data_IF_760020378522
#
_entry.id   IF_760020378522
#
_cell.length_a   1.000
_cell.length_b   1.000
_cell.length_c   1.000
_cell.angle_alpha   90.00
_cell.angle_beta   90.00
_cell.angle_gamma   90.00
#
_symmetry.space_group_name_H-M   'P 1'
#
loop_
_entity.id
_entity.type
_entity.pdbx_description
1 polymer ?
#
# COMPACT_ATOMS: atom_id res chain seq x y z
N UNK A 1 8.56 7.30 -5.70
CA UNK A 1 10.06 7.50 -5.45
C UNK A 1 10.35 8.94 -5.40
N UNK A 2 9.39 10.52 -5.69
CA UNK A 2 9.58 11.92 -5.20
C UNK A 2 9.78 12.50 -3.95
N UNK A 3 8.58 11.63 -3.62
CA UNK A 3 7.96 11.56 -2.00
C UNK A 3 8.83 11.47 -0.98
N UNK A 4 9.81 9.99 -1.16
CA UNK A 4 10.18 9.56 -0.69
C UNK A 4 11.85 10.21 -0.81
N UNK A 5 12.37 10.89 -1.51
CA UNK A 5 13.61 11.80 -1.87
C UNK A 5 12.97 12.96 -1.39
N UNK A 6 12.39 13.72 -1.55
CA UNK A 6 11.76 14.92 -0.97
C UNK A 6 11.56 14.75 0.55
N UNK A 7 11.37 13.83 1.12
CA UNK A 7 11.52 13.48 2.87
C UNK A 7 13.04 13.32 3.29
N UNK A 8 14.15 13.02 1.99
CA UNK A 8 15.09 12.73 2.98
C UNK A 8 16.35 14.33 2.57
N UNK A 9 15.44 15.12 1.29
CA UNK A 9 16.11 16.68 1.32
C UNK A 9 15.59 17.59 1.94
N UNK A 10 14.64 17.08 2.75
CA UNK A 10 13.61 17.79 4.45
C UNK A 10 14.73 17.69 5.52
N UNK A 11 14.98 16.22 5.75
CA UNK A 11 15.87 15.53 7.10
C UNK A 11 17.48 16.32 6.70
N UNK A 12 18.08 16.55 5.60
CA UNK A 12 18.88 17.39 5.33
C UNK A 12 18.64 18.90 6.33
N UNK A 13 18.13 19.11 5.15
CA UNK A 13 17.49 20.37 5.74
C UNK A 13 17.20 21.24 7.38
N UNK A 14 16.45 20.07 8.08
CA UNK A 14 16.19 19.55 9.03
C UNK A 14 17.26 19.57 10.13
N UNK A 15 18.46 19.00 10.00
CA UNK A 15 19.50 18.93 9.84
C UNK A 15 20.69 20.00 10.42
N UNK A 16 20.40 20.71 9.10
CA UNK A 16 21.15 22.24 9.09
C UNK A 16 20.46 23.41 9.83
N UNK A 17 19.05 23.33 9.66
CA UNK A 17 18.71 24.68 9.98
C UNK A 17 18.24 24.80 11.96
N UNK A 18 18.62 23.24 12.53
CA UNK A 18 18.38 23.38 13.91
C UNK A 18 19.25 23.24 14.50
N UNK A 19 19.86 24.05 16.01
CA UNK A 19 21.26 23.99 16.99
C UNK A 19 21.02 22.44 17.29
N UNK A 20 22.38 22.05 17.16
CA UNK A 20 22.85 21.10 17.86
C UNK A 20 22.26 21.00 19.52
N UNK A 21 22.49 21.69 20.37
CA UNK A 21 22.15 22.01 21.53
C UNK A 21 20.93 21.62 22.59
N UNK A 22 20.00 21.96 21.56
CA UNK A 22 18.45 22.11 22.39
C UNK A 22 17.89 20.66 21.33
N UNK A 23 18.41 19.75 21.12
CA UNK A 23 18.10 18.72 20.79
C UNK A 23 16.83 19.03 18.91
N UNK A 24 17.41 18.04 18.09
CA UNK A 24 16.42 18.45 16.92
C UNK A 24 15.32 17.14 16.57
N UNK A 25 14.65 17.74 15.57
CA UNK A 25 13.88 16.89 14.68
C UNK A 25 14.34 16.69 13.29
N UNK A 26 13.94 15.15 12.68
CA UNK A 26 14.44 14.93 11.91
C UNK A 26 13.34 13.32 11.30
N UNK A 27 13.94 13.23 10.15
CA UNK A 27 13.04 11.78 9.27
C UNK A 27 14.36 10.55 8.98
N UNK A 28 13.89 9.64 10.05
CA UNK A 28 14.85 8.59 9.75
C UNK A 28 13.89 7.53 8.72
N UNK A 29 14.44 6.60 7.52
CA UNK A 29 13.85 5.62 6.86
C UNK A 29 14.52 4.62 7.83
N UNK A 30 13.28 3.66 8.19
CA UNK A 30 13.90 2.71 9.44
C UNK A 30 13.34 1.18 8.34
N UNK A 31 14.18 0.15 8.12
CA UNK A 31 13.61 -0.86 7.32
C UNK A 31 12.65 -1.83 8.20
N UNK A 32 11.28 -1.92 7.81
CA UNK A 32 9.88 -2.64 8.38
C UNK A 32 9.43 -3.30 7.28
N UNK A 33 9.47 -4.79 7.24
CA UNK A 33 8.74 -5.86 6.94
C UNK A 33 9.53 -5.36 5.48
N UNK A 34 10.85 -5.41 5.45
CA UNK A 34 11.27 -5.76 3.85
C UNK A 34 11.16 -4.39 3.07
N UNK A 35 10.61 -3.39 3.88
CA UNK A 35 9.99 -1.82 3.38
C UNK A 35 10.92 -0.58 3.97
N UNK A 36 11.70 0.23 2.99
CA UNK A 36 11.71 1.43 3.78
C UNK A 36 10.51 2.34 5.26
N UNK A 37 10.40 2.62 5.97
CA UNK A 37 9.40 3.18 6.28
C UNK A 37 9.67 4.91 6.71
N UNK A 38 9.56 5.95 6.27
CA UNK A 38 9.99 7.18 6.76
C UNK A 38 9.34 7.43 8.18
N UNK A 39 10.26 7.95 9.53
CA UNK A 39 9.60 8.14 10.79
C UNK A 39 10.19 9.33 11.35
N UNK A 40 9.28 9.79 11.79
CA UNK A 40 9.80 11.57 12.62
C UNK A 40 10.34 10.99 13.98
N UNK A 41 11.91 11.41 13.98
CA UNK A 41 12.37 11.42 15.49
C UNK A 41 12.48 12.80 15.97
N UNK A 42 12.68 12.43 17.33
CA UNK A 42 13.09 14.17 18.12
C UNK A 42 14.55 13.05 18.41
N UNK A 43 15.51 13.69 18.05
CA UNK A 43 17.18 13.39 19.02
C UNK A 43 16.98 14.92 19.96
N UNK A 44 17.42 14.40 21.39
CA UNK A 44 17.35 14.98 22.50
C UNK A 44 18.55 14.34 23.58
N UNK A 45 18.85 15.56 23.98
CA UNK A 45 20.64 15.33 25.16
C UNK A 45 19.55 14.73 26.82
N UNK A 46 19.97 13.73 27.04
CA UNK A 46 19.85 13.64 28.16
C UNK A 46 20.35 14.57 29.54
N UNK A 47 20.14 14.37 30.57
CA UNK A 47 20.40 14.98 31.75
C UNK A 47 21.87 14.20 31.70
N UNK A 48 22.36 13.13 31.59
CA UNK A 48 23.50 11.93 31.47
C UNK A 48 24.41 13.17 30.14
N UNK A 49 23.90 13.67 29.56
CA UNK A 49 24.74 14.29 28.02
C UNK A 49 24.69 12.82 26.97
N UNK A 50 23.84 12.04 27.17
CA UNK A 50 23.47 10.94 26.27
C UNK A 50 22.56 11.46 25.15
N UNK A 51 22.99 11.30 23.73
CA UNK A 51 22.08 11.38 22.91
C UNK A 51 21.15 10.17 22.93
N UNK A 52 19.64 10.27 22.93
CA UNK A 52 18.74 9.39 22.80
C UNK A 52 18.17 10.13 21.67
N UNK A 53 17.05 9.31 20.88
CA UNK A 53 16.16 9.33 19.60
C UNK A 53 15.00 8.60 20.12
N UNK A 54 13.94 9.69 19.77
CA UNK A 54 12.15 9.01 20.31
C UNK A 54 11.51 9.42 18.82
N UNK A 55 11.05 8.16 18.92
CA UNK A 55 9.78 8.87 17.39
C UNK A 55 8.74 8.94 17.99
N UNK A 56 8.41 9.97 17.29
CA UNK A 56 6.93 10.71 17.53
C UNK A 56 6.07 11.07 16.41
N UNK A 57 4.56 11.06 16.67
CA UNK A 57 3.75 11.13 15.51
C UNK A 57 4.08 12.11 14.62
N UNK A 58 4.26 12.73 13.24
CA UNK A 58 4.07 13.35 12.30
C UNK A 58 3.15 14.69 12.64
N UNK A 59 1.71 14.22 12.98
CA UNK A 59 0.93 15.09 13.29
C UNK A 59 1.43 16.17 14.29
N UNK A 60 0.75 17.62 14.40
CA UNK A 60 1.22 18.48 14.76
C UNK A 60 2.64 18.98 15.50
N UNK A 61 3.55 18.68 13.93
CA UNK A 61 5.16 18.52 14.23
C UNK A 61 5.65 20.05 14.47
N UNK A 62 4.65 21.36 14.13
CA UNK A 62 5.11 22.30 14.21
C UNK A 62 4.56 22.82 15.76
N UNK A 63 3.90 22.21 16.87
CA UNK A 63 3.67 22.09 18.12
C UNK A 63 4.89 21.96 18.60
N UNK A 64 6.08 21.28 18.32
CA UNK A 64 6.86 20.63 18.83
C UNK A 64 8.23 21.55 18.58
N UNK A 65 8.28 22.34 18.09
CA UNK A 65 9.43 23.19 17.31
C UNK A 65 8.98 24.60 18.39
N UNK A 66 10.06 24.73 19.73
CA UNK A 66 10.67 25.58 20.30
C UNK A 66 10.98 26.80 19.82
N UNK A 67 10.55 27.91 20.08
CA UNK A 67 11.79 28.92 19.82
C UNK A 67 12.51 29.37 20.45
N UNK A 68 13.49 29.65 20.40
CA UNK A 68 14.90 29.85 21.05
C UNK A 68 16.06 30.67 20.47
N UNK A 69 16.85 31.34 21.08
CA UNK A 69 17.67 33.05 20.43
C UNK A 69 18.56 32.12 19.86
N UNK A 70 19.25 30.87 19.40
CA UNK A 70 20.04 30.56 19.14
C UNK A 70 19.99 29.85 17.48
N UNK A 71 18.79 29.88 17.40
CA UNK A 71 18.63 29.96 15.49
C UNK A 71 17.06 30.15 15.51
N UNK A 72 16.62 31.64 15.74
CA UNK A 72 15.87 32.62 15.92
C UNK A 72 15.43 32.82 14.23
N UNK A 73 16.16 33.46 13.53
CA UNK A 73 16.26 33.25 12.10
C UNK A 73 15.92 32.18 11.30
N UNK A 74 16.39 30.99 11.58
CA UNK A 74 15.64 29.56 10.53
C UNK A 74 14.29 29.18 11.16
N UNK A 75 13.92 30.25 12.49
CA UNK A 75 13.06 29.37 13.39
C UNK A 75 11.23 29.25 12.41
N UNK A 76 11.15 29.90 11.44
CA UNK A 76 10.18 30.25 10.74
C UNK A 76 9.97 29.23 9.45
N UNK A 77 11.32 28.94 9.04
CA UNK A 77 11.57 28.46 7.73
C UNK A 77 11.65 26.79 8.40
N UNK A 78 11.91 26.57 9.78
CA UNK A 78 11.72 24.96 10.12
C UNK A 78 10.66 24.81 10.43
N UNK A 79 9.63 25.53 10.91
CA UNK A 79 8.25 25.23 11.29
C UNK A 79 7.30 25.09 9.41
N UNK A 80 7.94 26.16 8.30
CA UNK A 80 7.03 25.97 7.47
C UNK A 80 8.30 24.38 6.84
N UNK A 81 9.10 24.14 7.08
CA UNK A 81 9.74 22.57 6.24
C UNK A 81 8.87 21.36 7.12
N UNK A 82 8.82 21.69 8.33
CA UNK A 82 7.88 20.81 9.23
C UNK A 82 6.35 20.54 8.87
N UNK A 83 5.98 22.09 8.15
CA UNK A 83 4.06 21.34 7.44
C UNK A 83 4.73 20.99 6.36
N UNK A 84 5.78 21.37 5.47
CA UNK A 84 5.63 20.32 4.30
C UNK A 84 6.31 18.85 4.46
N UNK A 85 6.97 18.39 5.67
CA UNK A 85 6.86 17.21 6.16
C UNK A 85 5.96 16.61 6.20
N UNK A 86 5.20 17.08 7.15
CA UNK A 86 3.48 16.74 7.39
C UNK A 86 2.44 16.21 6.15
N UNK A 87 2.42 17.35 5.38
CA UNK A 87 2.06 17.07 3.60
C UNK A 87 2.18 15.67 3.24
N UNK A 88 4.13 15.76 3.25
CA UNK A 88 4.45 14.38 2.63
C UNK A 88 4.37 13.52 2.94
N UNK A 89 3.91 13.50 4.32
CA UNK A 89 3.24 12.09 4.61
C UNK A 89 1.88 11.74 4.59
N UNK A 90 1.15 12.56 4.60
CA UNK A 90 -0.02 12.45 4.26
C UNK A 90 -0.25 12.07 2.60
N UNK A 91 0.38 12.81 1.62
CA UNK A 91 0.57 12.27 0.13
C UNK A 91 0.84 11.01 0.51
N UNK A 92 1.99 10.58 1.10
CA UNK A 92 2.29 9.43 1.45
C UNK A 92 1.55 8.01 1.57
N UNK A 93 0.64 8.84 2.84
CA UNK A 93 -0.08 7.45 3.35
C UNK A 93 -1.67 7.57 2.14
N UNK A 94 -1.93 8.50 1.30
CA UNK A 94 -2.73 8.66 0.71
C UNK A 94 -2.43 7.79 -0.55
N UNK A 95 -1.21 7.85 -0.88
CA UNK A 95 -0.80 7.27 -2.32
C UNK A 95 -0.66 5.45 -1.80
N UNK A 96 -0.23 5.44 -0.90
CA UNK A 96 -0.03 3.99 -0.40
C UNK A 96 -1.51 3.72 -0.19
N UNK A 97 -2.60 4.21 0.60
CA UNK A 97 -4.02 3.73 0.40
C UNK A 97 -4.89 3.59 -0.97
N UNK A 98 -4.49 4.18 -2.01
CA UNK A 98 -4.48 4.22 -3.38
C UNK A 98 -4.26 2.98 -4.56
N UNK A 99 -2.81 2.77 -3.71
CA UNK A 99 -2.44 1.10 -3.87
C UNK A 99 -3.09 0.22 -3.86
N UNK A 100 -3.63 0.21 -2.28
CA UNK A 100 -4.03 -0.85 -1.69
C UNK A 100 -5.23 -0.96 -2.29
N UNK A 101 -6.08 -0.46 -2.69
CA UNK A 101 -7.63 0.12 -3.46
C UNK A 101 -7.85 -0.45 -4.19
N UNK A 102 -6.16 -0.40 -5.47
CA UNK A 102 -6.31 -0.37 -6.72
C UNK A 102 -5.92 -2.17 -6.73
N UNK A 103 -4.95 -2.83 -5.98
CA UNK A 103 -4.51 -4.21 -5.67
C UNK A 103 -6.09 -4.55 -5.48
N UNK A 104 -6.83 -4.64 -4.58
CA UNK A 104 -7.82 -4.99 -4.06
C UNK A 104 -8.97 -5.13 -5.00
N UNK A 105 -9.29 -3.96 -6.34
CA UNK A 105 -9.98 -4.13 -7.31
C UNK A 105 -9.62 -4.36 -8.60
N UNK A 106 -8.06 -5.44 -8.62
CA UNK A 106 -7.73 -5.83 -9.71
C UNK A 106 -8.37 -7.10 -9.11
N UNK A 107 -7.85 -7.89 -7.66
CA UNK A 107 -8.51 -9.02 -7.32
C UNK A 107 -9.74 -9.13 -7.70
N UNK A 108 -10.72 -8.39 -7.31
CA UNK A 108 -12.30 -8.69 -7.25
C UNK A 108 -12.56 -8.82 -8.71
N UNK A 109 -12.15 -7.97 -9.79
CA UNK A 109 -12.36 -8.52 -11.10
C UNK A 109 -11.52 -9.74 -11.79
N UNK A 110 -10.94 -10.34 -11.35
CA UNK A 110 -9.72 -11.52 -11.58
C UNK A 110 -10.77 -12.55 -10.90
N UNK A 111 -11.38 -12.18 -9.79
CA UNK A 111 -12.45 -13.23 -8.94
C UNK A 111 -13.42 -13.75 -10.16
N UNK A 112 -14.56 -12.43 -10.00
CA UNK A 112 -15.30 -12.58 -10.54
C UNK A 112 -15.17 -12.74 -12.28
N UNK A 113 -14.23 -12.68 -12.97
CA UNK A 113 -14.10 -13.40 -14.40
C UNK A 113 -13.82 -14.68 -14.23
N UNK A 114 -13.00 -15.42 -13.14
CA UNK A 114 -13.03 -16.42 -12.76
C UNK A 114 -14.04 -17.74 -12.66
N UNK A 115 -15.11 -16.60 -12.01
CA UNK A 115 -16.43 -17.13 -11.56
C UNK A 115 -17.39 -16.92 -12.51
N UNK A 116 -17.66 -15.98 -13.28
CA UNK A 116 -17.93 -16.53 -14.85
C UNK A 116 -17.47 -16.88 -15.91
N UNK A 117 -16.16 -17.65 -15.37
CA UNK A 117 -15.62 -18.69 -16.67
C UNK A 117 -16.47 -19.95 -16.18
N UNK A 118 -16.18 -20.02 -14.74
CA UNK A 118 -16.75 -21.74 -14.02
C UNK A 118 -18.55 -21.82 -14.62
N UNK A 119 -19.21 -20.72 -14.44
CA UNK A 119 -20.26 -20.80 -14.53
C UNK A 119 -20.24 -21.05 -16.08
N UNK A 120 -19.99 -20.76 -16.96
CA UNK A 120 -20.06 -21.11 -18.65
C UNK A 120 -19.04 -22.01 -18.77
N UNK A 121 -18.60 -22.71 -17.93
CA UNK A 121 -17.89 -23.96 -18.07
C UNK A 121 -19.29 -25.04 -17.43
N UNK A 122 -19.86 -24.60 -16.84
CA UNK A 122 -20.75 -25.66 -15.89
C UNK A 122 -22.00 -25.92 -16.92
N UNK A 123 -22.56 -24.89 -17.16
CA UNK A 123 -23.47 -24.43 -18.51
C UNK A 123 -23.08 -25.33 -19.78
N UNK A 124 -21.93 -25.48 -20.11
CA UNK A 124 -21.18 -26.12 -21.42
C UNK A 124 -20.93 -27.84 -21.07
N UNK A 125 -20.77 -28.30 -20.01
CA UNK A 125 -20.79 -29.42 -19.15
C UNK A 125 -22.46 -29.79 -19.29
N UNK A 126 -23.28 -29.29 -18.67
CA UNK A 126 -24.50 -29.26 -18.64
C UNK A 126 -25.84 -29.41 -20.03
N UNK A 127 -25.09 -28.58 -20.87
CA UNK A 127 -25.40 -28.96 -22.53
C UNK A 127 -25.23 -30.44 -22.90
N UNK A 128 -23.77 -30.40 -22.70
CA UNK A 128 -23.26 -31.76 -23.09
C UNK A 128 -24.04 -32.71 -22.62
N UNK A 129 -23.99 -32.77 -21.67
CA UNK A 129 -24.71 -34.45 -20.80
C UNK A 129 -26.23 -34.28 -21.34
N UNK A 130 -26.45 -33.03 -21.62
CA UNK A 130 -28.75 -33.51 -21.81
C UNK A 130 -28.68 -33.53 -23.56
N UNK A 131 -27.45 -32.92 -24.48
CA UNK A 131 -27.41 -33.57 -25.95
C UNK A 131 -27.09 -35.08 -25.66
N UNK A 132 -26.02 -35.82 -24.79
CA UNK A 132 -25.58 -37.47 -24.94
C UNK A 132 -27.16 -37.90 -24.42
N UNK A 133 -27.40 -37.24 -23.55
CA UNK A 133 -28.79 -38.13 -23.02
C UNK A 133 -29.94 -38.14 -24.18
N UNK A 134 -30.00 -37.69 -24.78
CA UNK A 134 -30.93 -37.05 -25.99
C UNK A 134 -30.50 -37.93 -27.27
N UNK A 135 -29.26 -38.26 -27.34
CA UNK A 135 -28.67 -38.80 -28.43
C UNK A 135 -28.45 -40.53 -27.92
N UNK A 136 -28.45 -40.75 -26.92
CA UNK A 136 -28.15 -42.41 -25.79
C UNK A 136 -29.77 -43.17 -25.66
N UNK A 137 -31.05 -42.29 -26.54
CA UNK A 137 -32.14 -42.56 -26.87
C UNK A 137 -32.84 -43.00 -27.91
N UNK A 138 -31.97 -42.38 -28.97
CA UNK A 138 -31.79 -42.63 -30.43
C UNK A 138 -31.28 -43.52 -30.95
N UNK A 139 -30.46 -44.15 -30.23
CA UNK A 139 -29.44 -45.24 -30.82
C UNK A 139 -30.03 -46.44 -30.66
N UNK A 140 -30.90 -46.80 -29.88
CA UNK A 140 -31.59 -48.13 -30.07
C UNK A 140 -32.53 -48.05 -30.67
N UNK A 141 -32.60 -48.63 -31.88
CA UNK A 141 -33.68 -49.30 -33.11
C UNK A 141 -33.06 -49.08 -34.33
N UNK A 142 -32.53 -50.59 -34.77
CA UNK A 142 -32.57 -51.07 -35.96
C UNK A 142 -32.12 -51.93 -36.13
N UNK A 143 -31.99 -53.72 -35.18
CA UNK A 143 -31.53 -54.33 -35.89
C UNK A 143 -32.53 -55.13 -36.68
N UNK A 144 -32.45 -55.12 -38.07
CA UNK A 144 -33.47 -55.45 -38.96
C UNK A 144 -34.11 -56.85 -39.10
N UNK A 145 -34.95 -57.07 -39.01
CA UNK A 145 -35.96 -58.09 -39.24
C UNK A 145 -35.12 -58.57 -41.06
N UNK A 146 -34.30 -59.45 -41.06
CA UNK A 146 -34.24 -60.35 -42.67
C UNK A 146 -34.60 -61.41 -42.65
N UNK A 147 -35.75 -62.32 -43.19
CA UNK A 147 -36.13 -63.03 -43.05
C UNK A 147 -35.08 -64.50 -43.86
N UNK A 148 -35.71 -65.79 -43.19
CA UNK A 148 -35.50 -67.11 -44.13
C UNK A 148 -35.93 -67.77 -43.39
N UNK A 149 -36.68 -69.22 -43.15
CA UNK A 149 -37.29 -70.18 -44.02
C UNK A 149 -38.28 -71.11 -42.80
N UNK A 150 -39.19 -71.55 -43.80
CA UNK A 150 -39.66 -72.51 -44.85
C UNK A 150 -41.48 -72.38 -45.04
#
# INVERSE_FOLDING_TARGET
MDIDNALMSADWLLYVMQPFESGRIGVKFVLRHGKYQPEIRIFEQTRSRKWVSKRVPYVGLTRRIRKSRAWEANYQHTKALCEQVMHLFDLRVQMLQRLKNADLSFGNTLAARGDALKESAAYILNLRSALAAQFEGEMDMEEGDELEAE
#
